data_IF_695757565336
#
_entry.id   IF_695757565336
#
_cell.length_a   1.000
_cell.length_b   1.000
_cell.length_c   1.000
_cell.angle_alpha   90.00
_cell.angle_beta   90.00
_cell.angle_gamma   90.00
#
_symmetry.space_group_name_H-M   'P 1'
#
loop_
_entity.id
_entity.type
_entity.pdbx_description
1 polymer ?
#
# COMPACT_ATOMS: atom_id res chain seq x y z
N UNK A 1 28.22 15.20 0.10
CA UNK A 1 26.87 16.37 -0.89
C UNK A 1 26.34 16.99 1.36
N UNK A 2 26.26 16.43 1.85
CA UNK A 2 25.78 17.06 3.22
C UNK A 2 26.34 18.35 3.55
N UNK A 3 27.85 17.84 3.80
CA UNK A 3 28.85 18.36 4.27
C UNK A 3 29.18 19.86 3.38
N UNK A 4 29.40 19.28 2.06
CA UNK A 4 29.55 20.78 1.13
C UNK A 4 28.18 21.74 0.89
N UNK A 5 27.21 20.97 1.03
CA UNK A 5 26.12 21.71 1.23
C UNK A 5 26.20 22.60 2.25
N UNK A 6 26.32 22.53 3.16
CA UNK A 6 26.35 23.36 4.59
C UNK A 6 26.80 24.41 4.66
N UNK A 7 28.75 24.13 3.94
CA UNK A 7 29.81 25.05 3.81
C UNK A 7 29.33 25.90 3.14
N UNK A 8 29.06 25.20 1.91
CA UNK A 8 28.69 26.88 0.81
C UNK A 8 26.81 27.89 0.93
N UNK A 9 26.09 26.84 1.78
CA UNK A 9 25.18 27.11 2.26
C UNK A 9 24.76 28.41 3.31
N UNK A 10 25.76 27.81 4.40
CA UNK A 10 26.05 28.76 5.55
C UNK A 10 24.42 27.87 6.64
N UNK A 11 23.67 27.39 5.73
CA UNK A 11 22.22 26.89 6.73
C UNK A 11 22.55 25.87 7.77
N UNK A 12 21.66 26.02 8.67
CA UNK A 12 21.30 25.53 9.70
C UNK A 12 21.08 23.68 9.51
N UNK A 13 22.00 22.67 9.88
CA UNK A 13 21.66 21.30 9.79
C UNK A 13 20.12 21.15 9.67
N UNK A 14 19.49 21.57 10.58
CA UNK A 14 18.24 21.59 11.05
C UNK A 14 17.07 22.16 9.74
N UNK A 15 17.57 22.90 8.84
CA UNK A 15 16.41 23.53 7.73
C UNK A 15 17.34 22.38 6.76
N UNK A 16 18.42 22.53 6.22
CA UNK A 16 19.19 21.74 5.39
C UNK A 16 18.53 20.04 5.12
N UNK A 17 18.52 19.76 6.70
CA UNK A 17 17.83 18.34 5.83
C UNK A 17 16.41 18.01 5.73
N UNK A 18 16.05 18.87 6.40
CA UNK A 18 14.14 18.38 5.47
C UNK A 18 13.77 19.12 3.77
N UNK A 19 14.66 20.11 3.67
CA UNK A 19 14.68 20.96 3.06
C UNK A 19 15.24 20.01 1.33
N UNK A 20 16.26 19.39 1.73
CA UNK A 20 16.81 18.44 0.89
C UNK A 20 16.46 16.98 0.80
N UNK A 21 15.63 17.00 1.96
CA UNK A 21 14.62 15.65 2.10
C UNK A 21 13.34 15.89 0.90
N UNK A 22 12.54 17.62 0.86
CA UNK A 22 11.70 17.80 0.47
C UNK A 22 12.04 17.75 -1.32
N UNK A 23 13.43 18.52 -1.70
CA UNK A 23 13.63 18.51 -2.77
C UNK A 23 14.55 17.47 -3.66
N UNK A 24 15.18 16.16 -2.94
CA UNK A 24 15.27 15.23 -2.98
C UNK A 24 13.60 14.36 -3.74
N UNK A 25 13.21 13.95 -2.55
CA UNK A 25 11.75 13.81 -2.94
C UNK A 25 10.79 13.90 -4.00
N UNK A 26 11.05 15.49 -4.07
CA UNK A 26 10.03 16.21 -5.14
C UNK A 26 11.00 15.73 -6.45
N UNK A 27 12.04 15.61 -6.93
CA UNK A 27 12.67 15.20 -8.33
C UNK A 27 12.42 13.98 -7.98
N UNK A 28 12.83 13.10 -7.29
CA UNK A 28 13.19 11.32 -7.61
C UNK A 28 11.77 11.02 -7.35
N UNK A 29 10.94 10.82 -6.38
CA UNK A 29 9.62 10.64 -5.84
C UNK A 29 8.01 10.82 -6.25
N UNK A 30 8.12 12.19 -6.15
CA UNK A 30 7.18 12.91 -6.82
C UNK A 30 6.38 12.18 -8.33
N UNK A 31 7.51 12.78 -9.29
CA UNK A 31 7.24 12.32 -10.87
C UNK A 31 6.75 10.75 -10.70
N UNK A 32 7.13 10.10 -10.22
CA UNK A 32 7.11 8.35 -10.07
C UNK A 32 5.56 8.23 -9.62
N UNK A 33 5.37 8.24 -8.53
CA UNK A 33 4.25 8.51 -7.10
C UNK A 33 3.11 9.61 -8.50
N UNK A 34 3.06 10.68 -9.03
CA UNK A 34 1.86 11.42 -9.87
C UNK A 34 1.75 10.29 -10.47
N UNK A 35 2.51 9.56 -11.63
CA UNK A 35 2.62 8.90 -12.24
C UNK A 35 1.78 6.88 -11.89
N UNK A 36 2.47 6.44 -10.92
CA UNK A 36 1.54 5.79 -10.27
C UNK A 36 -0.09 6.34 -10.38
N UNK A 37 -0.22 7.67 -9.13
CA UNK A 37 -1.20 7.53 -9.14
C UNK A 37 -2.73 7.94 -10.11
N UNK A 38 -1.98 8.28 -11.59
CA UNK A 38 -2.76 8.09 -12.81
C UNK A 38 -2.73 6.92 -12.60
N UNK A 39 -2.08 5.94 -13.02
CA UNK A 39 -2.31 4.64 -13.41
C UNK A 39 -3.35 3.72 -12.29
N UNK A 40 -3.21 3.90 -10.68
CA UNK A 40 -4.09 3.40 -10.45
C UNK A 40 -5.84 3.68 -10.72
N UNK A 41 -5.88 4.92 -10.42
CA UNK A 41 -6.81 5.51 -11.26
C UNK A 41 -8.08 4.26 -12.31
N UNK A 42 -7.19 4.58 -13.56
CA UNK A 42 -7.79 4.10 -14.63
C UNK A 42 -7.60 2.56 -14.45
N UNK A 43 -6.89 2.07 -13.52
CA UNK A 43 -7.01 0.44 -12.83
C UNK A 43 -8.50 0.27 -12.82
N UNK A 44 -8.95 1.19 -11.27
CA UNK A 44 -9.66 1.69 -10.90
C UNK A 44 -11.11 1.11 -11.69
N UNK A 45 -11.04 2.24 -12.48
CA UNK A 45 -12.05 2.43 -13.41
C UNK A 45 -12.16 1.05 -14.70
N UNK A 46 -11.49 0.68 -15.10
CA UNK A 46 -11.46 -0.86 -15.64
C UNK A 46 -11.90 -1.73 -14.90
N UNK A 47 -11.47 -1.75 -13.75
CA UNK A 47 -11.97 -2.78 -12.39
C UNK A 47 -13.52 -2.58 -12.58
N UNK A 48 -13.97 -1.62 -12.51
CA UNK A 48 -15.37 -1.86 -12.55
C UNK A 48 -15.94 -2.58 -13.56
N UNK A 49 -15.63 -2.13 -15.00
CA UNK A 49 -15.75 -2.78 -15.50
C UNK A 49 -16.13 -4.00 -15.64
N UNK A 50 -14.79 -4.74 -15.23
CA UNK A 50 -14.67 -6.35 -15.15
C UNK A 50 -15.84 -6.54 -14.03
N UNK A 51 -15.99 -6.26 -13.13
CA UNK A 51 -16.59 -6.58 -12.01
C UNK A 51 -18.27 -6.65 -12.11
N UNK A 52 -18.91 -5.46 -12.52
CA UNK A 52 -19.87 -5.56 -13.34
C UNK A 52 -20.56 -7.11 -13.90
N UNK A 53 -19.35 -7.93 -15.07
CA UNK A 53 -19.93 -8.82 -15.27
C UNK A 53 -19.83 -10.12 -14.75
N UNK A 54 -19.13 -9.21 -13.29
CA UNK A 54 -18.54 -10.99 -12.25
C UNK A 54 -20.39 -11.62 -12.87
N UNK A 55 -21.74 -10.83 -12.26
CA UNK A 55 -22.76 -11.86 -12.09
C UNK A 55 -23.42 -12.08 -13.48
N UNK A 56 -22.82 -11.67 -14.60
CA UNK A 56 -22.96 -11.96 -15.96
C UNK A 56 -22.28 -13.51 -15.69
N UNK A 57 -21.33 -13.90 -15.93
CA UNK A 57 -20.53 -14.84 -15.60
C UNK A 57 -20.82 -16.35 -14.85
N UNK A 58 -20.97 -15.97 -13.58
CA UNK A 58 -21.98 -16.39 -12.51
C UNK A 58 -23.12 -17.32 -13.00
N UNK A 59 -24.42 -16.75 -13.82
CA UNK A 59 -25.48 -16.85 -14.13
C UNK A 59 -25.39 -17.58 -15.06
N UNK A 60 -24.21 -17.52 -16.24
CA UNK A 60 -24.20 -18.20 -17.62
C UNK A 60 -22.73 -19.91 -16.66
N UNK A 61 -22.12 -19.90 -16.03
CA UNK A 61 -22.07 -20.96 -15.68
C UNK A 61 -23.35 -22.00 -14.68
N UNK A 62 -23.43 -20.95 -14.42
CA UNK A 62 -24.58 -21.90 -13.39
C UNK A 62 -26.16 -21.87 -14.63
N UNK A 63 -26.32 -21.44 -16.01
CA UNK A 63 -27.32 -21.78 -17.03
C UNK A 63 -26.66 -22.87 -17.71
N UNK A 64 -24.80 -23.09 -18.14
CA UNK A 64 -24.55 -24.13 -19.17
C UNK A 64 -24.51 -25.85 -17.80
N UNK A 65 -24.28 -25.33 -16.69
CA UNK A 65 -24.25 -26.48 -15.91
C UNK A 65 -25.74 -27.12 -15.46
N UNK A 66 -26.77 -26.40 -15.37
CA UNK A 66 -28.22 -26.69 -16.05
C UNK A 66 -28.41 -27.77 -17.37
N UNK A 67 -27.81 -27.14 -18.48
CA UNK A 67 -27.94 -28.05 -19.46
C UNK A 67 -27.37 -28.92 -19.75
N UNK A 68 -25.79 -29.41 -19.12
CA UNK A 68 -25.11 -30.54 -18.92
C UNK A 68 -25.73 -31.26 -18.33
N UNK A 69 -26.37 -31.48 -16.90
CA UNK A 69 -27.64 -32.10 -16.31
C UNK A 69 -28.60 -32.70 -17.15
N UNK A 70 -29.29 -31.77 -17.96
CA UNK A 70 -30.08 -32.08 -18.59
C UNK A 70 -29.62 -33.08 -20.19
N UNK A 71 -29.09 -32.86 -20.42
CA UNK A 71 -28.08 -33.95 -21.49
C UNK A 71 -27.51 -35.11 -21.32
N UNK A 72 -27.09 -35.31 -19.55
CA UNK A 72 -27.11 -36.55 -19.10
C UNK A 72 -27.97 -37.43 -18.38
N UNK A 73 -29.36 -36.41 -18.36
CA UNK A 73 -30.65 -37.37 -17.96
C UNK A 73 -31.19 -37.76 -19.33
N UNK A 74 -30.88 -36.96 -20.44
CA UNK A 74 -31.64 -37.50 -21.32
C UNK A 74 -30.67 -38.52 -22.37
N UNK A 75 -29.42 -38.95 -22.17
CA UNK A 75 -28.38 -39.75 -22.78
C UNK A 75 -28.63 -40.95 -21.31
N UNK A 76 -29.05 -40.73 -19.96
CA UNK A 76 -29.40 -41.90 -19.42
C UNK A 76 -30.19 -42.57 -20.15
N UNK A 77 -31.54 -41.51 -20.17
CA UNK A 77 -32.77 -42.53 -20.53
C UNK A 77 -32.34 -42.87 -21.97
N UNK A 78 -31.50 -43.15 -22.50
CA UNK A 78 -30.86 -43.52 -24.33
C UNK A 78 -30.04 -44.93 -24.60
N UNK A 79 -29.57 -45.64 -23.10
CA UNK A 79 -28.54 -46.37 -23.02
C UNK A 79 -28.96 -47.58 -21.79
N UNK A 80 -30.34 -48.30 -22.41
CA UNK A 80 -30.09 -49.66 -22.14
C UNK A 80 -29.69 -50.93 -22.73
N UNK A 81 -28.40 -51.16 -23.00
CA UNK A 81 -27.52 -52.00 -23.28
C UNK A 81 -25.95 -51.92 -23.43
N UNK A 82 -25.39 -52.84 -22.24
CA UNK A 82 -24.39 -53.90 -22.60
C UNK A 82 -23.14 -53.34 -22.85
N UNK A 83 -22.17 -53.07 -21.73
CA UNK A 83 -20.60 -53.81 -21.36
C UNK A 83 -19.58 -53.08 -22.15
N UNK A 84 -18.93 -52.89 -21.47
CA UNK A 84 -17.02 -52.97 -21.09
C UNK A 84 -15.76 -52.31 -21.98
N UNK A 85 -15.44 -51.58 -20.96
CA UNK A 85 -13.56 -51.56 -21.44
C UNK A 85 -12.68 -50.13 -21.36
N UNK A 86 -12.58 -49.69 -20.27
CA UNK A 86 -10.86 -48.65 -20.82
C UNK A 86 -11.04 -48.25 -21.53
N UNK A 87 -10.67 -46.63 -21.02
CA UNK A 87 -9.90 -45.67 -21.57
C UNK A 87 -9.73 -44.65 -21.20
N UNK A 88 -8.55 -43.52 -20.50
CA UNK A 88 -7.84 -42.62 -19.40
C UNK A 88 -8.57 -41.23 -19.65
N UNK A 89 -9.48 -41.09 -20.50
CA UNK A 89 -9.96 -39.73 -20.62
C UNK A 89 -11.34 -39.88 -19.22
N UNK A 90 -11.63 -40.68 -18.83
CA UNK A 90 -12.59 -40.71 -17.29
C UNK A 90 -12.18 -39.50 -16.81
N UNK A 91 -11.24 -39.63 -16.35
CA UNK A 91 -10.18 -38.73 -15.39
C UNK A 91 -10.63 -37.34 -15.66
N UNK A 92 -10.60 -36.89 -16.99
CA UNK A 92 -10.59 -35.47 -17.26
C UNK A 92 -12.63 -35.05 -16.94
N UNK A 93 -13.38 -35.90 -17.46
CA UNK A 93 -14.80 -35.71 -17.45
C UNK A 93 -15.41 -35.90 -15.62
N UNK A 94 -14.88 -36.72 -15.07
CA UNK A 94 -15.03 -36.78 -13.18
C UNK A 94 -14.89 -35.35 -12.72
N UNK A 95 -14.06 -34.38 -13.12
CA UNK A 95 -13.75 -32.98 -12.69
C UNK A 95 -15.14 -32.22 -12.76
N UNK A 96 -16.03 -32.72 -13.29
CA UNK A 96 -17.37 -31.81 -13.77
C UNK A 96 -18.38 -32.43 -12.85
N UNK A 97 -18.52 -33.63 -12.02
CA UNK A 97 -19.46 -34.21 -11.83
C UNK A 97 -20.55 -33.96 -10.48
N UNK A 98 -19.85 -32.91 -9.54
CA UNK A 98 -20.59 -32.17 -8.73
C UNK A 98 -19.52 -30.23 -8.55
N UNK A 99 -19.79 -29.93 -9.51
CA UNK A 99 -19.45 -28.70 -9.31
C UNK A 99 -20.59 -27.91 -8.13
N UNK A 100 -20.59 -28.07 -6.84
CA UNK A 100 -20.84 -27.40 -5.60
C UNK A 100 -21.18 -25.78 -6.05
N UNK A 101 -22.16 -25.29 -5.31
CA UNK A 101 -22.31 -23.76 -5.46
C UNK A 101 -21.43 -22.71 -5.14
N UNK A 102 -20.27 -23.50 -4.26
CA UNK A 102 -19.17 -22.61 -3.75
C UNK A 102 -17.92 -23.07 -4.78
N UNK A 103 -17.92 -24.00 -5.82
CA UNK A 103 -17.37 -24.32 -6.26
C UNK A 103 -17.38 -23.55 -7.74
N UNK A 104 -18.65 -23.20 -8.56
CA UNK A 104 -19.29 -21.98 -9.45
C UNK A 104 -18.70 -20.93 -8.47
N UNK A 105 -18.76 -20.42 -7.65
CA UNK A 105 -18.26 -19.32 -7.51
C UNK A 105 -16.76 -18.85 -7.41
N UNK A 106 -15.90 -20.22 -6.97
CA UNK A 106 -14.48 -20.26 -7.06
C UNK A 106 -14.18 -19.77 -9.05
N UNK A 107 -14.92 -20.93 -9.80
CA UNK A 107 -14.15 -20.81 -10.96
C UNK A 107 -14.62 -19.26 -11.62
N UNK A 108 -15.93 -18.84 -11.12
CA UNK A 108 -16.53 -17.81 -11.74
C UNK A 108 -15.21 -16.80 -11.35
N UNK A 109 -14.98 -16.44 -10.00
CA UNK A 109 -13.70 -16.29 -9.36
C UNK A 109 -12.23 -16.19 -10.13
N UNK A 110 -11.97 -17.03 -10.50
CA UNK A 110 -10.82 -17.38 -11.30
C UNK A 110 -10.88 -16.85 -12.84
N UNK A 111 -11.90 -16.98 -13.51
CA UNK A 111 -11.96 -16.36 -14.76
C UNK A 111 -12.71 -14.87 -14.57
N UNK A 112 -13.36 -14.52 -13.99
CA UNK A 112 -13.01 -12.63 -14.00
C UNK A 112 -11.65 -12.42 -13.38
N UNK A 113 -10.52 -12.98 -13.05
CA UNK A 113 -9.61 -12.73 -12.59
C UNK A 113 -8.61 -12.43 -13.81
N UNK A 114 -8.84 -14.01 -14.87
CA UNK A 114 -8.14 -13.69 -15.89
C UNK A 114 -8.60 -12.91 -17.26
N UNK A 115 -9.79 -12.30 -17.15
CA UNK A 115 -10.26 -11.51 -17.88
C UNK A 115 -9.85 -9.97 -17.89
N UNK A 116 -9.79 -9.80 -16.17
CA UNK A 116 -8.79 -8.43 -15.19
C UNK A 116 -8.04 -8.54 -16.49
N UNK A 117 -6.70 -9.42 -15.95
CA UNK A 117 -5.59 -9.73 -16.87
C UNK A 117 -5.53 -9.05 -17.92
N UNK A 118 -6.45 -9.19 -19.13
CA UNK A 118 -6.70 -9.72 -20.33
C UNK A 118 -6.65 -8.16 -20.60
N UNK A 119 -7.96 -7.23 -19.99
CA UNK A 119 -8.26 -6.26 -20.24
C UNK A 119 -7.05 -4.93 -19.66
N UNK A 120 -6.32 -5.60 -18.21
CA UNK A 120 -5.25 -4.66 -18.06
C UNK A 120 -4.06 -5.08 -19.22
N UNK A 121 -3.99 -6.05 -19.99
CA UNK A 121 -2.89 -6.23 -20.41
C UNK A 121 -3.62 -5.40 -22.32
N UNK A 122 -4.65 -5.43 -22.39
CA UNK A 122 -4.89 -4.56 -23.64
C UNK A 122 -4.97 -2.94 -23.41
N UNK A 123 -5.54 -2.15 -22.34
CA UNK A 123 -4.93 -1.24 -21.80
C UNK A 123 -3.66 -0.88 -21.10
N UNK A 124 -2.38 -1.40 -21.39
CA UNK A 124 -1.13 -1.36 -20.44
C UNK A 124 -1.23 -1.16 -19.30
N UNK A 125 -2.26 -1.21 -18.34
CA UNK A 125 -2.37 -1.39 -17.04
C UNK A 125 -1.79 -2.21 -15.84
N UNK A 126 -0.59 -2.72 -16.23
CA UNK A 126 -0.35 -4.26 -15.50
C UNK A 126 0.34 -3.59 -14.12
N UNK A 127 -0.72 -4.82 -13.02
CA UNK A 127 -0.32 -4.97 -11.88
C UNK A 127 0.85 -4.36 -11.58
N UNK A 128 1.87 -5.41 -11.78
CA UNK A 128 3.47 -5.00 -10.78
C UNK A 128 4.33 -4.12 -10.84
N UNK A 129 4.24 -3.06 -11.87
CA UNK A 129 4.11 -1.52 -12.16
C UNK A 129 3.97 -0.92 -10.98
N UNK A 130 2.59 -1.03 -9.94
CA UNK A 130 2.42 -0.46 -9.07
C UNK A 130 3.90 -1.10 -7.62
N UNK A 131 4.09 -1.52 -8.14
CA UNK A 131 5.37 -2.38 -6.87
C UNK A 131 6.42 -1.01 -7.18
N UNK A 132 6.90 -0.25 -8.43
CA UNK A 132 7.94 0.27 -8.74
C UNK A 132 7.93 1.25 -7.79
N UNK A 133 7.53 2.21 -7.14
CA UNK A 133 7.46 3.32 -6.21
C UNK A 133 8.30 2.64 -4.54
N UNK A 134 7.46 1.72 -4.25
CA UNK A 134 8.50 1.04 -2.94
C UNK A 134 10.01 0.60 -3.40
N UNK A 135 10.30 -0.11 -4.18
CA UNK A 135 11.29 -0.32 -4.58
C UNK A 135 12.40 0.26 -5.23
N UNK A 136 11.74 1.91 -5.35
CA UNK A 136 12.84 2.89 -5.53
C UNK A 136 12.82 3.69 -4.02
N UNK A 137 11.76 3.82 -3.66
CA UNK A 137 11.74 4.63 -1.98
C UNK A 137 12.85 3.62 -0.93
N UNK A 138 12.37 2.37 -0.95
CA UNK A 138 12.94 1.95 0.44
C UNK A 138 14.82 2.08 -0.16
N UNK A 139 15.29 1.57 -0.81
CA UNK A 139 16.70 2.12 -1.20
C UNK A 139 17.03 3.49 -1.54
N UNK A 140 16.05 4.50 -1.55
CA UNK A 140 16.57 6.03 -0.84
C UNK A 140 16.55 6.78 0.21
N UNK A 141 15.42 5.63 0.80
CA UNK A 141 15.30 6.16 2.39
C UNK A 141 16.29 5.61 3.11
N UNK A 142 16.89 4.22 2.74
CA UNK A 142 18.28 3.56 3.30
C UNK A 142 19.70 4.03 2.61
N UNK A 143 19.83 4.44 1.80
CA UNK A 143 20.80 5.31 1.72
C UNK A 143 21.27 6.82 1.99
N UNK A 144 19.84 7.52 2.30
CA UNK A 144 20.06 8.40 2.88
C UNK A 144 20.09 8.86 4.47
N UNK A 145 19.64 7.38 4.79
CA UNK A 145 19.50 7.20 6.38
C UNK A 145 21.04 6.83 6.21
N UNK A 146 21.58 6.05 5.75
CA UNK A 146 22.90 5.53 6.40
C UNK A 146 23.94 6.89 5.83
N UNK A 147 23.86 7.61 5.12
CA UNK A 147 24.54 9.21 4.49
C UNK A 147 24.51 9.90 5.91
N UNK A 148 23.20 10.32 6.19
CA UNK A 148 22.79 10.98 7.50
C UNK A 148 23.98 10.56 8.75
N UNK A 149 23.41 9.07 8.87
CA UNK A 149 24.31 8.61 10.32
C UNK A 149 25.94 8.22 10.51
N UNK A 150 26.28 8.52 8.88
CA UNK A 150 28.32 8.53 8.45
C UNK A 150 28.42 10.21 9.03
N UNK A 151 27.09 10.98 8.22
CA UNK A 151 27.35 12.70 9.24
C UNK A 151 27.02 13.00 10.57
N UNK A 152 26.73 11.84 10.78
CA UNK A 152 26.72 12.57 12.60
C UNK A 152 27.80 11.37 13.04
N UNK A 153 28.37 10.45 13.05
CA UNK A 153 29.76 9.77 13.23
C UNK A 153 31.02 10.63 13.01
N UNK A 154 31.03 11.71 12.41
CA UNK A 154 31.63 13.05 12.58
C UNK A 154 31.42 14.15 13.11
N UNK A 155 31.70 13.98 14.85
CA UNK A 155 31.37 14.89 15.29
C UNK A 155 31.31 16.38 15.12
N UNK A 156 29.93 16.74 14.75
CA UNK A 156 30.00 18.15 14.47
C UNK A 156 30.36 19.21 15.83
N UNK A 157 31.57 19.30 15.90
CA UNK A 157 31.70 20.15 16.89
C UNK A 157 31.14 22.03 16.84
N UNK A 158 30.16 22.07 18.10
CA UNK A 158 29.70 23.30 18.44
C UNK A 158 28.44 23.43 18.27
N UNK A 159 27.37 22.68 17.33
CA UNK A 159 25.93 23.39 16.69
C UNK A 159 24.43 22.79 17.43
N UNK A 160 25.06 21.75 18.20
CA UNK A 160 24.04 21.21 19.04
C UNK A 160 23.91 21.82 20.28
N UNK A 161 24.63 22.34 20.98
CA UNK A 161 24.15 23.51 22.32
C UNK A 161 23.17 24.59 22.17
N UNK A 162 24.03 25.13 21.33
CA UNK A 162 23.37 26.54 20.90
C UNK A 162 22.20 26.79 20.10
N UNK A 163 21.69 25.63 19.87
CA UNK A 163 20.08 25.40 19.72
C UNK A 163 19.18 24.76 20.58
N UNK A 164 19.89 24.48 21.47
CA UNK A 164 18.66 23.95 22.47
C UNK A 164 18.65 25.13 23.81
N UNK A 165 19.40 25.98 23.59
CA UNK A 165 19.03 27.10 24.36
C UNK A 165 18.11 28.15 23.52
N UNK A 166 18.23 27.90 22.08
CA UNK A 166 16.81 28.97 21.57
C UNK A 166 15.89 28.15 21.44
N UNK A 167 15.51 27.23 21.92
CA UNK A 167 14.11 26.16 22.24
C UNK A 167 13.75 26.33 23.14
N UNK A 168 14.65 26.96 24.28
CA UNK A 168 14.37 27.44 25.55
C UNK A 168 12.62 28.48 25.75
N UNK A 169 11.91 27.57 25.71
CA UNK A 169 10.50 28.31 25.89
C UNK A 169 10.31 28.99 27.34
N UNK A 170 10.17 30.45 27.38
CA UNK A 170 11.21 30.51 28.09
C UNK A 170 10.62 30.98 30.00
N UNK A 171 9.53 29.90 29.88
CA UNK A 171 8.94 29.62 31.15
C UNK A 171 8.23 28.09 30.94
N UNK A 172 9.00 26.99 31.56
CA UNK A 172 8.21 25.78 32.24
C UNK A 172 9.42 25.43 33.45
N UNK A 173 8.44 25.39 34.07
CA UNK A 173 9.09 24.87 35.67
C UNK A 173 7.56 24.08 36.11
N UNK A 174 7.92 23.10 36.55
CA UNK A 174 7.38 21.92 37.41
C UNK A 174 7.75 21.71 38.04
N UNK A 175 9.15 22.09 39.40
CA UNK A 175 9.92 21.73 40.37
C UNK A 175 9.88 19.75 40.34
N UNK A 176 9.82 19.00 39.81
CA UNK A 176 10.01 17.53 39.21
C UNK A 176 11.13 17.26 38.32
N UNK A 177 11.99 16.37 38.67
CA UNK A 177 12.58 15.43 36.86
C UNK A 177 12.16 15.43 35.88
N UNK A 178 12.04 16.11 34.90
CA UNK A 178 12.03 15.58 33.37
C UNK A 178 13.05 15.88 33.21
N UNK A 179 14.19 14.89 32.89
CA UNK A 179 15.49 14.85 32.05
C UNK A 179 15.76 15.43 30.73
N UNK A 180 15.13 16.10 30.14
CA UNK A 180 15.17 17.20 29.31
C UNK A 180 15.33 16.87 27.80
N UNK A 181 14.17 16.53 26.88
CA UNK A 181 13.96 16.11 26.17
C UNK A 181 14.16 15.12 24.75
N UNK A 182 14.27 13.56 25.74
CA UNK A 182 14.74 13.39 24.62
C UNK A 182 13.65 11.97 23.71
N UNK A 183 12.50 12.77 24.87
CA UNK A 183 11.97 11.76 23.87
C UNK A 183 10.46 13.14 23.02
N UNK A 184 10.32 13.64 23.21
CA UNK A 184 9.90 14.56 22.02
C UNK A 184 9.76 14.61 20.92
N UNK A 185 11.62 14.14 20.29
CA UNK A 185 11.63 13.57 18.57
C UNK A 185 10.75 12.74 18.56
N UNK A 186 11.29 11.16 19.19
CA UNK A 186 10.69 10.45 18.94
C UNK A 186 9.15 10.26 19.03
N UNK A 187 8.49 10.93 19.77
CA UNK A 187 6.93 11.24 19.99
C UNK A 187 6.50 11.90 18.25
N UNK A 188 6.90 13.30 17.86
CA UNK A 188 6.69 13.59 16.88
C UNK A 188 7.04 12.54 16.38
N UNK A 189 7.76 11.68 16.00
CA UNK A 189 7.96 11.13 14.74
C UNK A 189 6.82 10.00 15.26
N UNK A 190 6.59 9.21 15.89
CA UNK A 190 5.33 8.57 15.86
C UNK A 190 3.97 8.93 15.68
N UNK A 191 3.81 10.17 16.25
CA UNK A 191 2.24 10.93 16.26
C UNK A 191 2.66 11.04 14.35
N UNK A 192 3.28 11.85 13.56
CA UNK A 192 3.53 11.85 11.89
C UNK A 192 3.57 10.62 11.24
N UNK A 193 4.32 10.07 11.77
CA UNK A 193 4.18 8.25 10.90
C UNK A 193 2.68 7.90 11.25
N UNK A 194 2.27 7.56 12.55
CA UNK A 194 0.91 7.63 12.49
C UNK A 194 -0.18 7.87 11.93
N UNK A 195 -0.02 9.19 11.56
CA UNK A 195 -1.01 10.22 10.57
C UNK A 195 -1.07 9.70 9.25
N UNK A 196 0.43 9.53 8.87
CA UNK A 196 0.71 8.94 7.80
C UNK A 196 0.28 7.36 7.14
N UNK A 197 0.32 6.34 8.16
CA UNK A 197 0.25 4.90 8.00
C UNK A 197 -1.69 5.10 7.92
N UNK A 198 -2.06 5.92 8.58
CA UNK A 198 -3.44 6.19 8.93
C UNK A 198 -4.33 6.33 7.63
N UNK A 199 -3.91 7.76 7.12
CA UNK A 199 -4.25 8.36 5.55
C UNK A 199 -4.23 7.79 4.79
N UNK A 200 -2.78 6.68 4.53
CA UNK A 200 -2.66 5.66 3.61
C UNK A 200 -3.71 4.43 3.62
N UNK A 201 -3.61 3.93 4.57
CA UNK A 201 -4.92 2.86 5.40
C UNK A 201 -6.12 3.42 4.44
N UNK A 202 -6.86 4.28 5.21
CA UNK A 202 -8.10 5.20 5.32
C UNK A 202 -7.72 5.07 3.40
N UNK A 203 -7.40 5.32 2.57
CA UNK A 203 -7.09 5.45 0.84
C UNK A 203 -7.39 3.92 0.74
N UNK A 204 -6.30 3.13 1.11
CA UNK A 204 -6.39 1.71 0.92
C UNK A 204 -7.79 1.27 0.85
N UNK A 205 -8.48 1.12 2.43
CA UNK A 205 -9.43 0.48 1.64
C UNK A 205 -10.52 1.37 1.21
N UNK A 206 -10.41 2.81 0.87
CA UNK A 206 -11.60 3.29 0.04
C UNK A 206 -11.53 3.20 -1.14
N UNK A 207 -10.10 2.53 -2.07
CA UNK A 207 -9.75 2.02 -3.45
C UNK A 207 -10.67 0.32 -3.49
N UNK A 208 -11.17 0.07 -1.88
CA UNK A 208 -11.67 -1.55 -2.12
C UNK A 208 -12.97 -1.54 -2.74
N UNK A 209 -13.62 -0.58 -1.07
CA UNK A 209 -14.70 -0.44 -1.46
C UNK A 209 -15.58 -0.16 -2.54
N UNK A 210 -15.00 1.09 -3.20
CA UNK A 210 -15.45 1.49 -4.60
C UNK A 210 -15.77 0.75 -6.24
N UNK A 211 -14.88 0.19 -5.56
CA UNK A 211 -14.86 -0.65 -7.24
C UNK A 211 -16.70 -1.32 -7.37
N UNK A 212 -17.17 -0.95 -6.55
CA UNK A 212 -18.98 -1.65 -7.05
C UNK A 212 -19.68 -0.34 -7.50
N UNK A 213 -19.14 0.09 -7.55
CA UNK A 213 -20.14 1.77 -7.58
C UNK A 213 -21.46 1.85 -6.76
N UNK A 214 -21.47 1.06 -5.84
CA UNK A 214 -22.30 1.44 -4.45
C UNK A 214 -22.29 1.39 -3.47
N UNK A 215 -22.74 2.29 -2.53
CA UNK A 215 -22.56 1.82 -0.83
C UNK A 215 -22.45 0.66 -0.73
N UNK A 216 -22.21 -0.66 -1.11
CA UNK A 216 -22.03 -2.33 -1.04
C UNK A 216 -21.28 -1.96 0.82
N UNK A 217 -22.56 -2.55 1.47
CA UNK A 217 -21.95 -2.89 2.80
C UNK A 217 -20.71 -3.39 3.01
N UNK A 218 -19.69 -2.48 3.80
CA UNK A 218 -18.46 -2.91 4.10
C UNK A 218 -18.38 -4.44 4.77
N UNK A 219 -17.79 -5.55 3.80
CA UNK A 219 -17.78 -6.70 4.37
C UNK A 219 -16.56 -7.13 5.14
N UNK A 220 -16.84 -6.24 6.54
CA UNK A 220 -15.27 -6.35 7.34
C UNK A 220 -14.67 -7.32 7.25
N UNK A 221 -14.99 -8.50 6.97
CA UNK A 221 -14.54 -10.24 7.30
C UNK A 221 -14.65 -10.31 5.92
N UNK A 222 -14.20 -9.55 4.95
CA UNK A 222 -13.87 -9.91 4.11
C UNK A 222 -12.10 -9.98 3.85
N UNK A 223 -11.75 -11.57 3.08
CA UNK A 223 -10.12 -11.76 3.17
C UNK A 223 -9.34 -11.00 2.93
N UNK A 224 -10.00 -10.07 1.99
CA UNK A 224 -8.95 -8.79 1.23
C UNK A 224 -8.68 -7.64 2.08
N UNK A 225 -10.34 -7.27 3.05
CA UNK A 225 -10.54 -5.82 4.10
C UNK A 225 -9.43 -6.31 5.09
N UNK A 226 -9.59 -7.88 5.64
CA UNK A 226 -8.73 -8.54 6.90
C UNK A 226 -6.99 -8.20 6.54
N UNK A 227 -7.21 -8.40 5.54
CA UNK A 227 -5.37 -8.35 4.56
C UNK A 227 -4.77 -7.06 4.91
N UNK A 228 -5.85 -6.15 4.49
CA UNK A 228 -5.44 -4.66 4.51
C UNK A 228 -5.18 -4.36 5.66
N UNK A 229 -6.38 -4.90 6.30
CA UNK A 229 -6.36 -4.46 8.15
C UNK A 229 -5.01 -5.10 9.16
N UNK A 230 -4.75 -5.90 8.45
CA UNK A 230 -3.20 -6.61 9.14
C UNK A 230 -2.07 -6.07 8.51
N UNK A 231 -1.98 -5.94 7.47
CA UNK A 231 -0.55 -4.97 6.86
C UNK A 231 -1.30 -3.43 7.85
N UNK A 232 -2.10 -2.80 8.06
CA UNK A 232 -2.16 -1.28 8.99
C UNK A 232 -1.80 -1.70 10.39
N UNK A 233 -2.51 -2.93 11.18
CA UNK A 233 -1.70 -3.70 12.46
C UNK A 233 0.06 -3.48 12.47
N UNK A 234 0.10 -4.29 11.67
CA UNK A 234 1.80 -4.57 11.68
C UNK A 234 2.39 -2.97 11.39
N UNK A 235 2.08 -2.24 10.08
CA UNK A 235 2.46 -0.66 9.96
C UNK A 235 2.01 -0.03 10.94
N UNK A 236 1.51 -0.07 11.94
CA UNK A 236 1.34 0.64 13.57
C UNK A 236 2.38 -0.14 14.20
N UNK A 237 2.12 -1.22 14.63
CA UNK A 237 3.41 -1.86 15.87
C UNK A 237 4.79 -1.56 14.99
N UNK A 238 5.42 -1.65 13.67
CA UNK A 238 6.26 -1.03 13.05
C UNK A 238 6.91 0.53 13.05
N UNK A 239 5.48 1.17 13.60
CA UNK A 239 5.75 2.98 13.76
C UNK A 239 6.67 2.54 15.31
N UNK A 240 5.57 1.88 16.23
CA UNK A 240 5.93 2.13 17.58
C UNK A 240 7.44 1.47 17.61
N UNK A 241 7.55 0.98 17.01
CA UNK A 241 9.13 -0.09 17.10
C UNK A 241 10.06 1.46 16.21
N UNK A 242 9.69 1.83 15.26
CA UNK A 242 10.91 2.83 15.15
C UNK A 242 10.59 4.34 16.19
N UNK A 243 9.81 4.59 16.49
CA UNK A 243 9.69 5.38 18.09
C UNK A 243 10.83 5.23 18.57
N UNK A 244 10.77 3.41 19.13
CA UNK A 244 12.14 3.11 20.25
C UNK A 244 13.33 3.29 19.35
N UNK A 245 13.92 3.10 18.47
CA UNK A 245 14.69 3.58 17.25
C UNK A 245 15.25 4.92 17.30
N UNK A 246 14.09 6.06 17.10
CA UNK A 246 14.56 6.53 16.88
C UNK A 246 15.25 7.51 18.39
N UNK A 247 14.73 6.71 19.56
CA UNK A 247 15.53 7.26 21.11
C UNK A 247 16.99 6.78 21.16
N UNK A 248 17.39 5.86 19.95
CA UNK A 248 19.21 5.79 20.13
C UNK A 248 19.54 6.26 18.89
N UNK A 249 18.75 7.03 18.25
CA UNK A 249 19.32 7.45 16.79
C UNK A 249 19.30 9.24 16.83
N UNK A 250 20.42 9.37 16.27
CA UNK A 250 20.79 11.00 16.10
C UNK A 250 19.77 12.06 15.89
N UNK A 251 19.61 13.36 16.36
CA UNK A 251 18.31 13.94 16.24
C UNK A 251 18.43 13.87 14.40
N UNK A 252 19.22 14.37 14.41
CA UNK A 252 19.25 14.67 12.60
C UNK A 252 18.62 13.68 11.86
N UNK A 253 19.10 12.23 12.27
CA UNK A 253 18.24 11.06 11.50
C UNK A 253 16.96 11.04 11.77
N UNK A 254 16.23 11.04 13.06
CA UNK A 254 14.89 11.45 13.52
C UNK A 254 14.18 12.96 12.66
N UNK A 255 15.24 13.98 12.59
CA UNK A 255 14.43 14.91 11.75
C UNK A 255 14.43 14.53 10.22
N UNK A 256 15.28 14.01 9.63
CA UNK A 256 15.16 13.08 8.14
C UNK A 256 14.02 12.40 8.17
N UNK A 257 13.98 11.44 9.36
CA UNK A 257 12.61 10.68 9.34
C UNK A 257 11.14 11.05 9.30
N UNK A 258 10.68 12.52 10.55
CA UNK A 258 9.93 13.06 10.68
C UNK A 258 9.62 13.71 9.11
N UNK A 259 10.69 14.59 8.85
CA UNK A 259 10.14 15.47 7.46
C UNK A 259 9.74 14.49 6.11
N UNK A 260 10.27 13.14 6.52
CA UNK A 260 9.96 11.67 5.56
C UNK A 260 8.60 11.85 5.48
N UNK A 261 7.85 11.32 6.54
CA UNK A 261 6.82 11.07 6.68
C UNK A 261 5.85 12.26 6.71
N UNK A 262 6.46 13.21 6.90
CA UNK A 262 5.87 14.75 7.04
C UNK A 262 4.99 14.67 5.24
N UNK A 263 6.54 14.96 4.49
CA UNK A 263 5.89 14.69 2.85
C UNK A 263 5.87 13.45 2.11
N UNK A 264 5.22 12.79 2.80
CA UNK A 264 4.28 11.07 2.63
C UNK A 264 3.24 11.63 2.49
N UNK A 265 2.57 12.29 3.95
CA UNK A 265 1.67 12.51 4.33
C UNK A 265 1.05 13.82 3.43
N UNK A 266 1.87 14.91 3.16
CA UNK A 266 1.09 15.89 2.66
C UNK A 266 1.10 15.61 0.46
N UNK A 267 2.13 15.01 0.28
CA UNK A 267 2.10 14.53 -1.27
C UNK A 267 1.27 13.51 -1.22
N UNK A 268 0.45 12.43 -0.63
CA UNK A 268 -0.98 11.77 -0.28
C UNK A 268 -1.91 12.43 -0.39
N UNK A 269 -2.23 13.50 0.49
CA UNK A 269 -3.23 14.62 0.24
C UNK A 269 -3.54 15.52 -0.35
N UNK A 270 -2.42 16.01 -1.38
CA UNK A 270 -2.05 16.52 -2.40
C UNK A 270 -2.52 15.69 -3.82
N UNK A 271 -2.24 14.75 -3.68
CA UNK A 271 -2.48 13.81 -5.24
C UNK A 271 -4.04 13.03 -5.25
N UNK A 272 -4.39 13.32 -3.91
CA UNK A 272 -5.95 12.42 -3.48
C UNK A 272 -7.24 14.11 -3.54
N UNK A 273 -6.41 15.22 -3.29
CA UNK A 273 -7.26 16.30 -3.95
C UNK A 273 -7.13 16.50 -5.12
N UNK A 274 -5.64 16.34 -6.29
CA UNK A 274 -5.74 16.54 -7.49
C UNK A 274 -6.00 15.11 -8.55
N UNK A 275 -6.61 14.01 -7.49
CA UNK A 275 -6.35 12.95 -8.49
C UNK A 275 -7.10 11.77 -7.54
N UNK A 276 -8.85 12.23 -7.37
CA UNK A 276 -9.45 11.39 -6.00
C UNK A 276 -9.25 9.83 -6.73
N UNK A 277 -9.39 8.92 -5.92
CA UNK A 277 -9.97 7.66 -6.39
C UNK A 277 -11.62 7.80 -6.31
N UNK A 278 -12.38 8.99 -6.68
CA UNK A 278 -13.78 8.43 -6.58
C UNK A 278 -14.16 9.60 -7.50
N UNK A 279 -14.38 9.13 -9.12
CA UNK A 279 -15.15 9.86 -10.10
C UNK A 279 -16.52 8.98 -9.81
#
# INVERSE_FOLDING_TARGET
MFTTLHETSGISWLILIPTTTFALRTVFTLPLSIWQRKRIVKQQELRKVVQAMTPVIKLRLAAAKATEIEGQAAAAKGTSSLTKEGSPDLIQKETLKQLTPEQIVVVAAKETRKRQKTVFKQHHVQMWKNMLLPVVQIPLWCTVSMGIRKLTEWKIDGSSKEWFDSFRFHEIDLTGPLEVYPMIVPITLGVVSLLNIEYNGKMMLRRTTDVVGIDTYRDDNSRLTQGIKSVLNVSRIGSVFMMGVSSQASILLSLYWISSNLYSLLQNILLDFLWPYQK
#
